data_IF_872074279420
#
_entry.id   IF_872074279420
#
_cell.length_a   1.000
_cell.length_b   1.000
_cell.length_c   1.000
_cell.angle_alpha   90.00
_cell.angle_beta   90.00
_cell.angle_gamma   90.00
#
_symmetry.space_group_name_H-M   'P 1'
#
loop_
_entity.id
_entity.type
_entity.pdbx_description
1 polymer ?
#
# COMPACT_ATOMS: atom_id res chain seq x y z
N UNK A 1 10.89 -27.38 -18.62
CA UNK A 1 10.67 -26.28 -19.19
C UNK A 1 9.10 -25.95 -18.05
N UNK A 2 8.90 -24.29 -17.91
CA UNK A 2 7.64 -23.99 -17.26
C UNK A 2 6.68 -24.08 -18.19
N UNK A 3 5.47 -24.43 -17.43
CA UNK A 3 4.16 -24.38 -18.28
C UNK A 3 4.20 -22.96 -19.08
N UNK A 4 3.32 -22.76 -20.09
CA UNK A 4 3.11 -21.61 -20.77
C UNK A 4 1.59 -20.91 -19.52
N UNK A 5 1.61 -19.60 -19.76
CA UNK A 5 1.04 -18.87 -18.46
C UNK A 5 0.08 -18.49 -19.68
N UNK A 6 0.11 -18.27 -21.07
CA UNK A 6 -0.24 -17.61 -22.03
C UNK A 6 -2.21 -17.95 -22.24
N UNK A 7 -2.40 -18.49 -21.75
CA UNK A 7 -3.97 -19.20 -21.37
C UNK A 7 -5.05 -18.75 -20.66
N UNK A 8 -3.83 -17.97 -20.02
CA UNK A 8 -4.78 -17.64 -18.27
C UNK A 8 -5.11 -16.37 -18.56
N UNK A 9 -6.76 -15.64 -18.03
CA UNK A 9 -7.23 -14.58 -18.13
C UNK A 9 -7.03 -14.28 -17.09
N UNK A 10 -6.57 -12.68 -16.92
CA UNK A 10 -6.27 -12.18 -15.68
C UNK A 10 -7.22 -11.21 -15.51
N UNK A 11 -7.46 -10.60 -14.20
CA UNK A 11 -8.29 -9.20 -14.08
C UNK A 11 -7.07 -8.10 -14.75
N UNK A 12 -6.04 -8.13 -15.01
CA UNK A 12 -5.78 -6.56 -15.25
C UNK A 12 -5.42 -5.34 -14.29
N UNK A 13 -4.39 -4.83 -13.97
CA UNK A 13 -3.67 -3.94 -13.14
C UNK A 13 -4.77 -2.82 -13.27
N UNK A 14 -5.56 -2.10 -14.98
CA UNK A 14 -6.18 -1.28 -15.11
C UNK A 14 -7.60 -1.20 -14.05
N UNK A 15 -8.15 -3.02 -14.30
CA UNK A 15 -9.93 -3.06 -13.88
C UNK A 15 -9.43 -3.28 -12.16
N UNK A 16 -8.23 -3.70 -11.74
CA UNK A 16 -8.18 -3.58 -10.35
C UNK A 16 -8.29 -2.28 -9.80
N UNK A 17 -7.43 -1.72 -10.35
CA UNK A 17 -6.79 -0.52 -9.88
C UNK A 17 -8.75 0.81 -9.86
N UNK A 18 -9.27 0.62 -11.10
CA UNK A 18 -10.14 1.22 -11.39
C UNK A 18 -11.44 0.89 -9.68
N UNK A 19 -11.60 -0.30 -9.76
CA UNK A 19 -12.55 -1.18 -8.94
C UNK A 19 -11.95 -0.52 -7.28
N UNK A 20 -10.73 -0.36 -7.34
CA UNK A 20 -10.17 0.44 -5.92
C UNK A 20 -10.70 1.95 -5.78
N UNK A 21 -10.80 2.57 -6.82
CA UNK A 21 -11.15 3.50 -6.81
C UNK A 21 -12.43 4.28 -6.40
N UNK A 22 -12.53 3.37 -7.59
CA UNK A 22 -14.72 3.88 -6.96
C UNK A 22 -15.08 3.02 -5.66
N UNK A 23 -14.82 1.96 -4.96
CA UNK A 23 -15.16 1.32 -4.17
C UNK A 23 -14.85 2.50 -2.81
N UNK A 24 -13.76 2.95 -2.96
CA UNK A 24 -12.36 3.35 -1.50
C UNK A 24 -12.02 4.91 -1.85
N UNK A 25 -11.96 5.24 -3.15
CA UNK A 25 -11.09 7.05 -3.17
C UNK A 25 -9.60 6.67 -2.61
N UNK A 26 -9.09 5.62 -2.78
CA UNK A 26 -7.65 5.91 -2.17
C UNK A 26 -6.46 6.69 -2.69
N UNK A 27 -5.57 7.40 -1.74
CA UNK A 27 -4.96 8.28 -1.78
C UNK A 27 -4.00 7.40 -2.52
N UNK A 28 -3.35 6.42 -2.54
CA UNK A 28 -2.12 5.83 -3.59
C UNK A 28 -2.81 4.10 -3.23
N UNK A 29 -2.32 3.43 -4.40
CA UNK A 29 -2.86 2.28 -5.11
C UNK A 29 -1.33 1.58 -6.01
N UNK A 30 -1.43 0.72 -5.43
CA UNK A 30 0.01 -0.79 -6.33
C UNK A 30 -0.86 -1.52 -6.19
N UNK A 31 0.11 -2.07 -8.12
CA UNK A 31 -0.28 -3.41 -8.29
C UNK A 31 1.02 -4.15 -8.40
N UNK A 32 0.47 -5.48 -8.38
CA UNK A 32 1.67 -6.53 -8.44
C UNK A 32 1.74 -7.71 -9.10
N UNK A 33 2.18 -8.10 -10.19
CA UNK A 33 1.65 -9.26 -10.69
C UNK A 33 2.89 -10.28 -10.58
N UNK A 34 2.64 -11.20 -10.69
CA UNK A 34 3.69 -12.39 -10.39
C UNK A 34 3.11 -13.75 -10.79
N UNK A 35 3.89 -14.53 -11.84
CA UNK A 35 3.60 -16.21 -12.16
C UNK A 35 4.36 -16.85 -11.43
N UNK A 36 3.92 -18.39 -11.67
CA UNK A 36 4.09 -19.57 -10.64
C UNK A 36 3.53 -20.74 -11.23
N UNK A 37 4.13 -21.90 -10.79
CA UNK A 37 4.10 -23.52 -11.21
C UNK A 37 3.91 -24.24 -9.86
N UNK A 38 2.41 -25.15 -10.24
CA UNK A 38 2.05 -25.32 -8.80
C UNK A 38 1.99 -26.90 -9.51
N UNK A 39 2.29 -28.15 -9.25
CA UNK A 39 2.05 -29.58 -9.79
C UNK A 39 1.74 -29.79 -11.31
N UNK A 40 2.45 -28.62 -11.96
CA UNK A 40 2.23 -28.89 -13.50
C UNK A 40 1.44 -27.52 -13.57
N UNK A 41 0.77 -27.14 -13.18
CA UNK A 41 -0.01 -25.79 -13.63
C UNK A 41 0.66 -24.56 -13.47
N UNK A 42 0.27 -23.32 -14.38
CA UNK A 42 1.19 -22.25 -14.31
C UNK A 42 -0.07 -21.71 -13.63
N UNK A 43 -0.02 -20.85 -12.85
CA UNK A 43 -0.83 -19.55 -12.25
C UNK A 43 0.07 -18.04 -12.07
N UNK A 44 -1.00 -17.38 -12.11
CA UNK A 44 -0.55 -16.07 -12.10
C UNK A 44 -1.13 -15.89 -10.56
N UNK A 45 -0.48 -14.63 -9.67
CA UNK A 45 -1.15 -14.02 -8.23
C UNK A 45 -1.05 -12.60 -9.39
N UNK A 46 -1.83 -11.84 -9.02
CA UNK A 46 -2.58 -10.50 -8.73
C UNK A 46 -2.95 -9.66 -7.79
N UNK A 47 -1.73 -8.64 -7.11
CA UNK A 47 -2.13 -8.54 -5.58
C UNK A 47 -2.10 -6.81 -6.30
N UNK A 48 -3.15 -6.20 -5.55
CA UNK A 48 -3.22 -4.69 -5.24
C UNK A 48 -3.72 -4.09 -3.32
N UNK A 49 -2.55 -3.28 -3.36
CA UNK A 49 -3.03 -2.45 -2.13
C UNK A 49 -3.71 -1.11 -2.16
N UNK A 50 -4.45 -0.52 -1.67
CA UNK A 50 -4.98 0.79 -1.19
C UNK A 50 -4.66 0.99 0.13
N UNK A 51 -4.42 2.43 0.24
CA UNK A 51 -3.85 3.16 0.96
C UNK A 51 -4.41 4.69 1.31
N UNK A 52 -5.55 5.39 2.78
CA UNK A 52 -6.10 6.04 2.63
C UNK A 52 -7.49 6.30 2.12
N UNK A 53 -8.34 7.31 1.72
CA UNK A 53 -9.24 7.26 1.06
C UNK A 53 -10.60 7.13 2.34
N UNK A 54 -11.82 6.59 2.00
CA UNK A 54 -13.20 5.90 2.32
C UNK A 54 -12.56 4.33 3.19
N UNK A 55 -11.37 3.85 2.90
CA UNK A 55 -11.29 3.04 3.62
C UNK A 55 -11.37 2.24 4.97
N UNK A 56 -12.02 2.11 5.55
CA UNK A 56 -12.16 1.64 7.13
C UNK A 56 -10.75 1.38 7.71
N UNK A 57 -10.66 1.89 8.96
CA UNK A 57 -9.30 1.64 9.45
C UNK A 57 -10.00 -0.13 10.16
N UNK A 58 -8.73 -0.83 10.39
CA UNK A 58 -9.11 -2.20 10.63
C UNK A 58 -9.50 -2.16 12.61
N UNK A 59 -10.53 -3.09 12.88
CA UNK A 59 -11.11 -2.84 13.90
C UNK A 59 -9.69 -3.58 15.17
N UNK A 60 -8.80 -4.33 14.58
CA UNK A 60 -7.74 -5.05 15.47
C UNK A 60 -6.97 -4.70 14.85
N UNK A 61 -5.46 -4.48 15.61
CA UNK A 61 -4.09 -4.42 15.17
C UNK A 61 -4.14 -5.00 13.52
N UNK A 62 -3.62 -4.54 12.76
CA UNK A 62 -3.18 -5.10 11.46
C UNK A 62 -4.41 -6.24 10.70
N UNK A 63 -5.53 -6.09 11.27
CA UNK A 63 -6.38 -7.15 10.74
C UNK A 63 -6.93 -6.20 9.60
N UNK A 64 -5.81 -5.71 8.36
CA UNK A 64 -6.87 -5.16 7.53
C UNK A 64 -7.50 -5.98 6.27
N UNK A 65 -8.54 -5.15 5.33
CA UNK A 65 -9.41 -5.76 4.83
C UNK A 65 -8.71 -6.90 3.64
N UNK A 66 -8.96 -7.66 3.26
CA UNK A 66 -8.66 -8.50 1.81
C UNK A 66 -9.70 -9.16 1.38
N UNK A 67 -9.60 -8.52 0.04
CA UNK A 67 -10.53 -8.83 -0.96
C UNK A 67 -10.02 -9.69 -1.77
N UNK A 68 -10.64 -11.04 -1.68
CA UNK A 68 -9.98 -12.37 -2.54
C UNK A 68 -10.81 -12.61 -4.02
N UNK A 69 -10.34 -13.33 -4.78
CA UNK A 69 -10.64 -13.73 -6.64
C UNK A 69 -9.39 -14.84 -6.80
N UNK A 70 -10.87 -15.56 -7.10
CA UNK A 70 -9.77 -17.17 -7.98
C UNK A 70 -10.31 -17.25 -9.14
N UNK A 71 -9.93 -17.04 -10.49
CA UNK A 71 -10.60 -17.14 -11.74
C UNK A 71 -11.48 -16.26 -11.74
N UNK A 72 -11.09 -14.69 -11.46
CA UNK A 72 -12.36 -13.76 -11.69
C UNK A 72 -13.21 -13.83 -10.93
N UNK A 73 -13.64 -14.45 -9.57
CA UNK A 73 -14.53 -14.85 -9.17
C UNK A 73 -14.40 -14.31 -7.58
N UNK A 74 -15.25 -13.92 -6.77
CA UNK A 74 -15.03 -13.24 -5.81
C UNK A 74 -14.87 -15.03 -4.94
N UNK A 75 -14.07 -14.94 -3.69
CA UNK A 75 -14.26 -15.86 -2.49
C UNK A 75 -14.97 -14.67 -1.21
N UNK A 76 -16.51 -15.13 -0.93
CA UNK A 76 -16.53 -14.41 0.28
C UNK A 76 -16.62 -15.38 1.64
N UNK A 77 -16.39 -16.90 1.61
CA UNK A 77 -16.60 -17.49 2.99
C UNK A 77 -15.38 -18.06 3.19
N UNK A 78 -15.22 -18.38 4.59
CA UNK A 78 -13.88 -18.97 5.03
C UNK A 78 -12.38 -18.25 4.36
N UNK A 79 -12.24 -16.94 4.97
CA UNK A 79 -11.28 -15.64 5.04
C UNK A 79 -10.38 -16.61 5.84
N UNK A 80 -10.49 -16.97 6.98
CA UNK A 80 -9.22 -17.50 7.96
C UNK A 80 -8.49 -18.93 6.97
N UNK A 81 -9.01 -19.39 6.67
CA UNK A 81 -8.52 -20.76 6.23
C UNK A 81 -7.67 -20.32 4.61
N UNK A 82 -8.12 -19.36 3.97
CA UNK A 82 -7.50 -19.08 2.58
C UNK A 82 -6.06 -18.69 2.67
N UNK A 83 -5.49 -19.43 1.44
CA UNK A 83 -4.14 -18.98 1.14
C UNK A 83 -3.92 -17.25 1.20
N UNK A 84 -4.62 -16.81 0.48
CA UNK A 84 -4.60 -15.58 -0.03
C UNK A 84 -4.84 -14.58 1.14
N UNK A 85 -5.66 -15.02 2.08
CA UNK A 85 -5.83 -14.11 3.02
C UNK A 85 -4.56 -14.17 4.04
N UNK A 86 -4.19 -15.76 4.78
CA UNK A 86 -3.28 -16.40 5.76
C UNK A 86 -1.69 -15.62 5.37
N UNK A 87 -1.22 -15.97 4.35
CA UNK A 87 -0.30 -15.34 3.64
C UNK A 87 0.20 -13.77 3.51
N UNK A 88 -1.15 -12.94 3.59
CA UNK A 88 -1.01 -11.80 3.80
C UNK A 88 -1.02 -11.86 5.29
N UNK A 89 -1.98 -12.08 5.88
CA UNK A 89 -1.83 -11.73 7.55
C UNK A 89 -0.83 -11.66 8.03
N UNK A 90 -0.11 -12.77 8.00
CA UNK A 90 1.51 -12.83 8.59
C UNK A 90 2.74 -12.34 8.03
N UNK A 91 2.37 -11.59 7.38
CA UNK A 91 3.10 -10.57 7.06
C UNK A 91 3.79 -9.54 8.38
N UNK A 92 4.75 -9.20 8.81
CA UNK A 92 5.29 -8.24 9.87
C UNK A 92 5.16 -6.45 8.90
N UNK A 93 3.40 -5.58 9.23
CA UNK A 93 3.52 -4.93 8.63
C UNK A 93 4.44 -3.66 8.91
N UNK A 94 4.77 -3.39 10.49
CA UNK A 94 5.76 -2.63 11.55
C UNK A 94 6.83 -2.73 10.19
N UNK A 95 7.49 -3.55 9.78
CA UNK A 95 8.69 -3.60 8.91
C UNK A 95 8.62 -2.38 7.55
N UNK A 96 7.06 -2.23 7.19
CA UNK A 96 6.46 -1.07 6.25
C UNK A 96 6.32 -0.11 6.44
N UNK A 97 6.35 0.30 7.92
CA UNK A 97 6.11 1.49 8.41
C UNK A 97 4.70 2.02 8.44
N UNK A 98 3.81 0.26 8.63
CA UNK A 98 2.33 1.00 8.47
C UNK A 98 2.37 0.68 9.69
N UNK A 99 1.34 1.46 10.44
CA UNK A 99 0.32 1.78 11.42
C UNK A 99 -0.14 0.81 11.76
N UNK A 100 -0.87 0.28 13.07
CA UNK A 100 -1.64 -0.65 13.51
C UNK A 100 -3.09 -0.72 12.90
N UNK A 101 -3.47 0.82 12.57
CA UNK A 101 -4.68 1.05 12.17
C UNK A 101 -5.23 1.78 10.87
N UNK A 102 -3.83 1.76 10.45
CA UNK A 102 -3.78 2.33 8.91
C UNK A 102 -4.96 2.02 8.08
N UNK A 103 -5.25 2.67 7.42
CA UNK A 103 -6.27 2.71 6.05
C UNK A 103 -6.09 2.42 4.85
N UNK A 104 -5.54 0.35 5.05
CA UNK A 104 -4.83 -0.44 3.92
C UNK A 104 -5.90 -1.20 3.78
N UNK A 105 -6.47 -1.63 2.58
CA UNK A 105 -7.22 -2.83 1.59
C UNK A 105 -6.26 -3.01 0.76
N UNK A 106 -6.61 -4.72 0.85
CA UNK A 106 -5.90 -5.66 -0.89
C UNK A 106 -6.75 -6.46 -1.28
N UNK A 107 -6.38 -6.12 -2.85
CA UNK A 107 -6.72 -7.17 -3.28
C UNK A 107 -6.00 -8.37 -3.82
N UNK A 108 -6.42 -9.36 -3.73
CA UNK A 108 -5.68 -10.76 -4.28
C UNK A 108 -6.50 -11.28 -5.41
N UNK A 109 -5.83 -11.36 -6.40
CA UNK A 109 -6.36 -12.44 -7.23
C UNK A 109 -5.40 -13.67 -7.87
N UNK A 110 -6.20 -14.94 -7.84
CA UNK A 110 -5.21 -16.32 -8.63
C UNK A 110 -6.27 -16.24 -9.60
N UNK A 111 -4.81 -16.81 -10.82
CA UNK A 111 -5.36 -17.28 -11.76
C UNK A 111 -5.04 -18.44 -12.42
N UNK A 112 -5.82 -20.04 -12.50
CA UNK A 112 -4.59 -21.19 -12.57
C UNK A 112 -5.64 -21.32 -13.47
N UNK A 113 -4.90 -22.38 -14.57
CA UNK A 113 -6.39 -23.56 -15.18
C UNK A 113 -6.43 -24.40 -14.03
N UNK A 114 -5.85 -24.90 -13.09
CA UNK A 114 -6.36 -25.43 -11.44
C UNK A 114 -6.47 -24.47 -10.62
N UNK A 115 -7.05 -24.55 -9.79
CA UNK A 115 -7.16 -24.19 -8.56
C UNK A 115 -7.52 -24.65 -7.69
N UNK A 116 -6.51 -24.82 -6.52
CA UNK A 116 -6.44 -25.66 -5.45
C UNK A 116 -7.66 -25.91 -4.45
N UNK A 117 -9.15 -25.73 -4.60
CA UNK A 117 -9.22 -25.54 -3.23
C UNK A 117 -9.56 -26.59 -2.62
N UNK A 118 -9.42 -26.01 -1.35
CA UNK A 118 -9.83 -27.41 -0.15
C UNK A 118 -11.31 -28.10 0.12
N UNK A 119 -12.46 -27.11 0.01
CA UNK A 119 -13.68 -27.65 0.06
C UNK A 119 -14.32 -27.43 -1.71
N UNK A 120 -15.22 -28.96 -1.50
CA UNK A 120 -15.84 -29.01 -3.04
C UNK A 120 -16.79 -27.35 -3.16
N UNK A 121 -17.38 -27.04 -2.04
CA UNK A 121 -17.85 -25.54 -2.66
C UNK A 121 -17.05 -24.42 -2.97
N UNK A 122 -15.47 -25.16 -3.48
CA UNK A 122 -14.72 -23.78 -3.87
C UNK A 122 -14.60 -22.27 -3.42
N UNK A 123 -14.72 -22.71 -2.25
CA UNK A 123 -15.14 -21.41 -1.14
C UNK A 123 -13.62 -20.29 -1.12
N UNK A 124 -12.14 -21.02 -0.86
CA UNK A 124 -11.50 -20.33 -0.54
C UNK A 124 -10.24 -21.44 -1.21
N UNK A 125 -8.86 -21.05 -1.44
CA UNK A 125 -7.49 -21.81 -2.47
C UNK A 125 -7.03 -22.27 -0.48
N UNK A 126 -6.39 -23.63 -0.75
CA UNK A 126 -6.17 -24.48 -0.07
C UNK A 126 -4.22 -23.77 0.09
N UNK A 127 -3.63 -23.76 1.24
CA UNK A 127 -2.65 -22.86 1.80
C UNK A 127 -1.50 -24.46 1.87
N UNK A 128 -2.05 -25.57 1.53
CA UNK A 128 -1.01 -26.84 1.31
C UNK A 128 0.25 -26.68 0.51
N UNK A 129 0.17 -25.47 -0.57
CA UNK A 129 0.89 -26.05 -1.63
C UNK A 129 2.12 -24.28 -0.92
N UNK A 130 3.57 -25.03 -1.22
CA UNK A 130 4.40 -23.69 -0.93
C UNK A 130 4.86 -22.80 -2.14
N UNK A 131 4.69 -23.34 -3.33
CA UNK A 131 4.97 -22.12 -3.81
C UNK A 131 3.81 -21.60 -4.41
N UNK A 132 2.71 -21.80 -4.06
CA UNK A 132 1.53 -20.82 -4.27
C UNK A 132 1.93 -19.61 -3.20
N UNK A 133 1.78 -20.40 -1.57
CA UNK A 133 2.29 -19.46 -0.74
C UNK A 133 3.39 -18.55 -0.98
N UNK A 134 4.46 -19.05 -1.69
CA UNK A 134 5.78 -18.16 -1.82
C UNK A 134 5.85 -16.84 -2.48
N UNK A 135 4.41 -17.46 -3.63
CA UNK A 135 4.48 -16.56 -4.79
C UNK A 135 3.59 -15.41 -4.06
N UNK A 136 2.48 -16.13 -3.18
CA UNK A 136 1.92 -14.76 -2.89
C UNK A 136 2.70 -13.77 -1.63
N UNK A 137 3.38 -14.32 -1.22
CA UNK A 137 4.48 -13.83 -0.04
C UNK A 137 5.31 -12.59 -0.94
N UNK A 138 5.76 -13.16 -1.88
CA UNK A 138 6.51 -12.12 -2.72
C UNK A 138 5.90 -11.36 -3.25
N UNK A 139 4.48 -11.42 -3.48
CA UNK A 139 3.78 -10.15 -4.50
C UNK A 139 3.41 -9.41 -3.30
N UNK A 140 3.22 -9.61 -2.65
CA UNK A 140 2.13 -8.87 -0.86
C UNK A 140 4.17 -7.80 -0.60
N UNK A 141 5.07 -8.85 -0.65
CA UNK A 141 5.91 -8.00 0.17
C UNK A 141 6.33 -7.22 -0.84
N UNK A 142 6.49 -7.38 -2.18
CA UNK A 142 6.74 -6.49 -3.59
C UNK A 142 5.64 -4.98 -3.54
N UNK A 143 4.40 -5.75 -3.14
CA UNK A 143 3.67 -4.43 -3.34
C UNK A 143 4.07 -3.31 -2.08
N UNK A 144 3.98 -3.82 -0.57
CA UNK A 144 3.85 -3.62 0.61
C UNK A 144 5.42 -2.36 0.41
N UNK A 145 6.51 -2.84 -0.46
CA UNK A 145 7.27 -1.69 -0.71
C UNK A 145 7.78 -0.62 -0.86
N UNK A 146 6.29 -0.98 -1.97
CA UNK A 146 5.83 0.23 -2.79
C UNK A 146 4.80 1.67 -2.04
N UNK A 147 4.01 0.72 -1.23
CA UNK A 147 3.03 1.70 0.30
C UNK A 147 4.50 2.12 0.85
N UNK A 148 5.24 1.31 0.93
CA UNK A 148 6.53 2.01 2.15
C UNK A 148 7.10 3.18 1.83
N UNK A 149 7.54 3.29 0.93
CA UNK A 149 8.12 4.26 -0.05
C UNK A 149 7.41 5.54 -0.36
N UNK A 150 5.44 5.57 -0.45
CA UNK A 150 4.76 6.38 -0.30
C UNK A 150 4.69 6.81 1.13
N UNK A 151 4.13 6.24 1.74
CA UNK A 151 4.27 6.55 3.42
C UNK A 151 5.29 7.64 3.49
N UNK A 152 7.16 7.29 3.52
CA UNK A 152 7.91 8.01 3.40
C UNK A 152 7.80 8.85 3.22
N UNK A 153 7.84 9.41 1.69
CA UNK A 153 7.21 10.37 1.34
C UNK A 153 6.32 11.31 1.80
N UNK A 154 5.31 10.55 2.43
CA UNK A 154 4.17 11.59 2.78
C UNK A 154 4.35 12.17 4.18
N UNK A 155 5.20 10.91 4.99
CA UNK A 155 5.68 11.80 6.45
C UNK A 155 6.94 13.14 5.93
N UNK A 156 8.13 12.69 4.98
CA UNK A 156 8.44 13.80 4.76
C UNK A 156 8.22 15.15 4.21
N UNK A 157 6.94 15.00 3.31
CA UNK A 157 6.77 15.93 2.88
C UNK A 157 5.35 17.28 4.17
N UNK A 158 5.12 15.86 5.48
CA UNK A 158 4.50 16.60 6.04
C UNK A 158 5.10 17.16 6.92
N UNK A 159 6.32 16.24 7.30
CA UNK A 159 7.93 16.86 8.18
C UNK A 159 8.29 18.30 7.34
N UNK A 160 8.69 18.69 6.62
CA UNK A 160 9.24 19.89 5.83
C UNK A 160 8.09 21.46 6.01
N UNK A 161 6.86 20.45 5.94
CA UNK A 161 5.36 21.60 5.81
C UNK A 161 5.32 21.89 7.24
N UNK A 162 5.72 20.99 8.05
CA UNK A 162 5.58 21.62 9.62
C UNK A 162 7.05 22.42 10.24
N UNK A 163 8.30 21.99 9.67
CA UNK A 163 9.41 22.89 9.95
C UNK A 163 9.12 23.83 9.43
N UNK A 164 9.10 24.71 8.16
CA UNK A 164 8.48 25.65 7.28
C UNK A 164 7.63 26.60 8.25
N UNK A 165 6.42 26.02 8.44
CA UNK A 165 5.58 26.89 9.19
C UNK A 165 6.25 27.01 10.97
N UNK A 166 7.26 26.29 11.41
CA UNK A 166 7.52 26.90 12.75
C UNK A 166 8.98 28.29 12.24
N UNK A 167 9.32 28.18 11.01
CA UNK A 167 10.44 29.42 10.68
C UNK A 167 9.42 30.02 10.98
N UNK A 168 8.36 30.58 9.86
CA UNK A 168 7.33 31.46 9.73
C UNK A 168 7.25 32.01 11.37
N UNK A 169 6.52 31.27 12.52
CA UNK A 169 6.48 31.43 13.31
C UNK A 169 7.56 32.65 14.20
N UNK A 170 8.62 31.96 14.13
CA UNK A 170 10.03 32.54 14.42
C UNK A 170 10.57 33.85 14.09
N UNK A 171 10.40 33.92 12.77
CA UNK A 171 11.15 35.05 11.70
C UNK A 171 10.77 36.43 12.53
N UNK A 172 9.19 36.72 12.71
CA UNK A 172 9.14 38.06 13.22
C UNK A 172 9.65 38.17 14.51
N UNK A 173 9.85 37.87 15.41
CA UNK A 173 10.65 37.40 17.04
C UNK A 173 12.37 37.77 16.95
N UNK A 174 12.65 36.98 15.48
CA UNK A 174 14.09 37.07 15.43
C UNK A 174 14.48 38.06 14.50
N UNK A 175 13.99 38.55 13.73
CA UNK A 175 13.71 40.06 12.53
C UNK A 175 13.82 41.24 13.74
N UNK A 176 13.04 41.08 14.95
CA UNK A 176 13.28 42.14 16.22
C UNK A 176 14.06 42.29 17.47
N UNK A 177 14.89 41.09 17.41
CA UNK A 177 15.58 41.11 18.29
C UNK A 177 17.01 41.40 17.74
N UNK A 178 17.30 40.95 16.13
CA UNK A 178 18.36 41.11 15.24
C UNK A 178 18.18 42.48 15.13
N UNK A 179 16.88 43.24 14.69
CA UNK A 179 16.95 45.20 14.13
C UNK A 179 17.27 46.03 15.48
N UNK A 180 17.12 45.11 17.13
CA UNK A 180 17.57 45.71 17.89
C UNK A 180 18.89 45.84 17.84
N UNK A 181 19.85 44.80 17.82
CA UNK A 181 21.02 44.50 18.17
C UNK A 181 21.68 45.28 16.87
N UNK A 182 21.21 45.26 15.87
CA UNK A 182 22.11 45.43 14.44
C UNK A 182 21.94 46.84 13.89
N UNK A 183 21.12 47.35 14.59
CA UNK A 183 20.39 49.06 13.40
C UNK A 183 19.57 48.79 12.16
N UNK A 184 19.18 47.78 11.58
CA UNK A 184 18.55 47.10 11.12
C UNK A 184 17.45 47.40 10.61
N UNK A 185 16.06 47.33 9.50
CA UNK A 185 14.95 47.49 9.87
C UNK A 185 14.82 46.47 10.01
N UNK A 186 13.60 46.16 10.93
CA UNK A 186 12.90 44.56 10.47
C UNK A 186 12.38 44.02 9.23
N UNK A 187 11.63 45.24 8.85
CA UNK A 187 10.90 44.98 7.78
C UNK A 187 11.87 44.05 6.61
N UNK A 188 13.39 44.48 6.48
CA UNK A 188 13.78 44.12 5.83
C UNK A 188 14.85 43.20 6.20
N UNK A 189 14.87 42.16 7.31
CA UNK A 189 15.62 41.05 8.04
C UNK A 189 14.14 39.92 7.65
N UNK A 190 12.91 40.61 7.72
CA UNK A 190 12.03 39.59 7.55
C UNK A 190 12.23 39.32 6.18
N UNK A 191 12.19 40.03 5.63
CA UNK A 191 12.12 39.61 3.75
C UNK A 191 13.70 39.26 2.94
N UNK A 192 14.62 39.29 4.05
CA UNK A 192 15.55 38.33 3.84
C UNK A 192 15.73 36.70 4.07
N UNK A 193 14.99 36.62 5.59
CA UNK A 193 14.81 35.30 6.07
C UNK A 193 13.91 34.33 4.92
N UNK A 194 12.44 35.61 4.95
CA UNK A 194 11.70 35.12 3.57
C UNK A 194 12.11 34.59 2.25
N UNK A 195 13.55 34.91 1.65
CA UNK A 195 14.14 34.89 0.62
C UNK A 195 14.81 33.79 0.68
N UNK A 196 15.67 33.47 1.81
CA UNK A 196 17.05 32.27 2.17
C UNK A 196 15.70 31.23 2.42
N UNK A 197 14.21 31.21 2.80
CA UNK A 197 13.32 30.30 2.49
C UNK A 197 13.05 29.99 1.59
N UNK A 198 13.12 30.42 0.08
CA UNK A 198 12.56 30.38 -1.09
C UNK A 198 10.87 30.53 -0.84
N UNK A 199 10.68 31.42 0.04
CA UNK A 199 8.69 31.49 0.11
C UNK A 199 8.68 32.73 -0.76
N UNK A 200 8.08 32.68 -2.26
CA UNK A 200 7.58 33.79 -2.60
C UNK A 200 6.39 34.39 -2.38
#
# INVERSE_FOLDING_TARGET
MAPSSDCLSILTEENIVAGLKEMYEPEFVTYVKRKGVYGGHAFIIELAAAIGGKIEPPKNEYCFNVIRFANKIPLLYDQYNCALYKNIMNINFKNYGIEPFEKLAFIVHMCSTKIPYKTEGKEYVSADYEEINKTILLAAQEALRKVKEYLNNKRRMVEQTQRMNRFLLYIPYIAKNLSALTGYKQNDLEHMFKKVLNIR
#
